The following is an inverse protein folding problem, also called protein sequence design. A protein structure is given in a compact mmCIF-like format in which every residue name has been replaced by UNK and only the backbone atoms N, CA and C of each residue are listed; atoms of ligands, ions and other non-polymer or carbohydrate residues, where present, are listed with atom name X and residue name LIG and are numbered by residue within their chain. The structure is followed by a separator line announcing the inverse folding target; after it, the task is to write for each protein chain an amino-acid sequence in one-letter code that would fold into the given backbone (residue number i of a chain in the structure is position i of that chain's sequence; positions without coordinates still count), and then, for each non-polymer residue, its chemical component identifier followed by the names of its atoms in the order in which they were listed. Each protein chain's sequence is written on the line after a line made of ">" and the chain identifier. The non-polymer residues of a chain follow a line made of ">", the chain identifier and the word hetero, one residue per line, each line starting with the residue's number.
data_IF_424175410009
#
_entry.id   IF_424175410009
#
_cell.length_a   1.000
_cell.length_b   1.000
_cell.length_c   1.000
_cell.angle_alpha   90.00
_cell.angle_beta   90.00
_cell.angle_gamma   90.00
#
_symmetry.space_group_name_H-M   'P 1'
#
loop_
_entity.id
_entity.type
_entity.pdbx_description
1 polymer ?
#
# COMPACT_ATOMS: atom_id res chain seq x y z
N UNK A 1 -2.47 -6.26 -11.03
CA UNK A 1 -3.32 -6.54 -10.47
C UNK A 1 -4.83 -6.08 -9.60
N UNK A 2 -5.74 -6.64 -9.92
CA UNK A 2 -7.35 -5.75 -9.36
C UNK A 2 -8.07 -6.58 -8.58
N UNK A 3 -8.57 -5.86 -7.63
CA UNK A 3 -8.77 -6.86 -6.14
C UNK A 3 -9.85 -7.71 -6.50
N UNK A 4 -9.88 -8.11 -7.22
CA UNK A 4 -10.91 -10.12 -7.89
C UNK A 4 -9.79 -10.59 -8.02
N UNK A 5 -9.28 -10.23 -8.86
CA UNK A 5 -7.75 -10.89 -9.15
C UNK A 5 -6.73 -11.10 -7.73
N UNK A 6 -6.94 -10.33 -6.73
CA UNK A 6 -6.45 -10.49 -5.52
C UNK A 6 -6.84 -11.90 -4.84
N UNK A 7 -7.97 -11.71 -4.65
CA UNK A 7 -9.16 -12.86 -4.18
C UNK A 7 -8.88 -13.93 -4.76
N UNK A 8 -8.74 -14.04 -6.05
CA UNK A 8 -8.87 -15.63 -6.79
C UNK A 8 -7.24 -16.04 -6.71
N UNK A 9 -6.16 -15.30 -6.45
CA UNK A 9 -4.50 -15.90 -6.16
C UNK A 9 -4.67 -16.40 -4.35
N UNK A 10 -5.08 -15.48 -4.13
CA UNK A 10 -5.76 -15.99 -2.52
C UNK A 10 -5.87 -17.56 -2.35
N UNK A 11 -7.36 -17.71 -3.23
CA UNK A 11 -7.93 -19.06 -3.10
C UNK A 11 -6.67 -19.69 -3.83
N UNK A 12 -6.27 -19.48 -4.45
CA UNK A 12 -5.85 -20.99 -5.57
C UNK A 12 -4.25 -21.02 -4.51
N UNK A 13 -3.59 -20.27 -4.13
CA UNK A 13 -2.42 -20.94 -3.38
C UNK A 13 -2.57 -21.18 -2.11
N UNK A 14 -4.10 -21.01 -1.67
CA UNK A 14 -4.70 -21.76 -0.42
C UNK A 14 -4.68 -22.93 -0.55
N UNK A 15 -5.40 -23.42 -1.85
CA UNK A 15 -5.78 -24.85 -2.58
C UNK A 15 -4.55 -25.40 -3.07
N UNK A 16 -3.43 -25.02 -3.38
CA UNK A 16 -2.28 -25.31 -3.76
C UNK A 16 -1.38 -26.09 -2.12
N UNK A 17 -2.22 -25.22 -1.10
CA UNK A 17 -0.98 -25.48 0.14
C UNK A 17 0.55 -24.54 -0.45
N UNK A 18 0.23 -23.99 -0.71
CA UNK A 18 1.41 -22.79 -0.68
C UNK A 18 1.53 -21.84 -0.15
N UNK A 19 2.48 -21.64 0.34
CA UNK A 19 3.13 -19.61 0.78
C UNK A 19 2.58 -18.88 -0.30
N UNK A 20 2.06 -18.15 0.36
CA UNK A 20 1.68 -16.83 -0.42
C UNK A 20 2.45 -15.40 0.45
N UNK A 21 3.18 -15.04 -0.43
CA UNK A 21 3.39 -13.38 0.46
C UNK A 21 3.09 -12.39 -0.99
N UNK A 22 2.42 -11.87 -0.18
CA UNK A 22 1.24 -10.66 -0.94
C UNK A 22 1.75 -9.31 -0.76
N UNK A 23 2.20 -9.02 -1.59
CA UNK A 23 2.11 -7.37 -2.14
C UNK A 23 1.46 -6.61 -1.51
N UNK A 24 1.76 -5.30 -1.24
CA UNK A 24 0.94 -4.35 -0.76
C UNK A 24 -0.25 -3.94 -1.97
N UNK A 25 0.03 -3.87 -3.16
CA UNK A 25 -0.76 -4.20 -4.16
C UNK A 25 -1.18 -5.54 -4.87
N UNK A 26 -1.14 -6.29 -4.13
CA UNK A 26 -1.67 -7.49 -4.43
C UNK A 26 -2.75 -7.55 -4.29
N UNK A 27 -3.77 -7.04 -3.06
CA UNK A 27 -5.11 -7.17 -2.79
C UNK A 27 -5.43 -8.68 -2.09
N UNK A 28 -4.47 -9.64 -2.12
CA UNK A 28 -4.45 -10.69 -2.04
C UNK A 28 -5.05 -10.75 -0.53
N UNK A 29 -5.19 -10.08 1.00
CA UNK A 29 -5.20 -10.05 2.10
C UNK A 29 -4.32 -9.75 2.76
N UNK A 30 -2.76 -10.34 2.27
CA UNK A 30 -1.67 -10.64 3.13
C UNK A 30 -2.13 -12.10 4.01
N UNK A 31 -1.97 -13.26 3.48
CA UNK A 31 -1.88 -14.45 4.76
C UNK A 31 -1.05 -14.21 5.37
N UNK A 32 -0.01 -14.18 4.77
CA UNK A 32 1.54 -14.23 5.46
C UNK A 32 1.77 -12.42 5.48
N UNK A 33 1.67 -11.71 6.51
CA UNK A 33 1.53 -10.16 6.84
C UNK A 33 2.88 -9.82 6.95
N UNK A 34 3.11 -8.88 6.90
CA UNK A 34 4.66 -8.34 7.54
C UNK A 34 5.80 -9.03 6.70
N UNK A 35 5.91 -9.31 5.85
CA UNK A 35 7.21 -10.06 4.60
C UNK A 35 8.25 -9.58 4.65
N UNK A 36 8.38 -8.25 5.04
CA UNK A 36 9.29 -7.39 4.83
C UNK A 36 9.87 -7.16 5.98
N UNK A 37 9.44 -8.29 7.46
CA UNK A 37 10.31 -8.08 8.57
C UNK A 37 10.54 -9.41 8.75
N UNK A 38 9.68 -10.42 8.18
CA UNK A 38 10.01 -12.17 8.46
C UNK A 38 10.95 -12.71 7.45
N UNK A 39 10.87 -11.69 6.35
CA UNK A 39 12.33 -12.24 5.54
C UNK A 39 13.52 -11.99 5.92
N UNK A 40 13.78 -11.37 7.02
CA UNK A 40 15.27 -11.02 7.96
C UNK A 40 15.20 -12.05 8.42
N UNK A 41 14.39 -12.61 8.33
CA UNK A 41 15.23 -14.11 9.68
C UNK A 41 15.22 -15.03 8.68
N UNK A 42 16.97 -15.90 9.03
CA UNK A 42 17.51 -17.04 8.25
C UNK A 42 16.61 -17.90 8.35
N UNK A 43 15.78 -18.05 9.21
CA UNK A 43 15.13 -19.74 9.29
C UNK A 43 13.69 -19.25 8.16
N UNK A 44 13.53 -18.98 7.90
CA UNK A 44 12.12 -18.69 6.94
C UNK A 44 12.95 -18.49 5.54
N UNK A 45 14.27 -17.58 5.28
CA UNK A 45 14.83 -17.53 4.29
C UNK A 45 15.26 -19.42 4.08
N UNK A 46 15.80 -19.94 4.77
CA UNK A 46 15.95 -21.27 4.76
C UNK A 46 14.87 -22.43 4.41
N UNK A 47 13.81 -21.79 4.42
CA UNK A 47 12.54 -22.71 4.38
C UNK A 47 11.91 -22.79 3.34
N UNK A 48 12.14 -21.52 2.75
CA UNK A 48 12.03 -20.56 1.42
C UNK A 48 12.80 -21.49 -0.30
N UNK A 49 14.01 -21.58 0.49
CA UNK A 49 15.14 -22.46 -0.21
C UNK A 49 14.39 -23.72 -0.59
N UNK A 50 13.78 -24.13 -0.04
CA UNK A 50 13.29 -25.43 0.01
C UNK A 50 12.25 -25.66 -1.88
N UNK A 51 11.94 -24.25 -1.89
CA UNK A 51 11.23 -24.32 -3.02
C UNK A 51 11.72 -24.18 -4.98
N UNK A 52 11.17 -25.28 -5.23
CA UNK A 52 11.39 -26.11 -6.35
C UNK A 52 10.53 -25.24 -6.94
N UNK A 53 10.27 -24.28 -6.88
CA UNK A 53 8.82 -23.28 -8.15
C UNK A 53 8.61 -22.33 -7.43
N UNK A 54 9.14 -20.91 -7.89
CA UNK A 54 8.18 -19.81 -7.73
C UNK A 54 7.24 -19.29 -8.71
N UNK A 55 6.17 -19.01 -8.42
CA UNK A 55 5.09 -18.38 -9.06
C UNK A 55 4.32 -17.24 -8.97
N UNK A 56 5.25 -15.98 -9.59
CA UNK A 56 4.84 -14.44 -9.08
C UNK A 56 3.95 -14.10 -10.36
N UNK A 57 2.81 -13.79 -9.99
CA UNK A 57 1.46 -13.35 -10.47
C UNK A 57 1.68 -11.32 -10.35
N UNK A 58 1.41 -10.98 -11.26
CA UNK A 58 2.11 -9.31 -11.08
C UNK A 58 3.27 -9.19 -10.89
N UNK A 59 3.54 -7.94 -11.02
CA UNK A 59 4.59 -7.40 -10.97
C UNK A 59 4.95 -6.31 -9.95
N UNK A 60 5.85 -5.13 -10.07
CA UNK A 60 7.05 -4.38 -9.20
C UNK A 60 6.78 -4.13 -7.95
N UNK A 61 7.22 -5.27 -7.28
CA UNK A 61 7.61 -5.74 -5.86
C UNK A 61 7.77 -4.55 -5.11
N UNK A 62 7.50 -4.53 -3.82
CA UNK A 62 7.53 -3.12 -2.81
C UNK A 62 8.09 -3.34 -2.12
N UNK A 63 8.76 -4.44 -1.34
CA UNK A 63 9.25 -4.62 0.32
C UNK A 63 10.80 -4.73 -0.51
N UNK A 64 11.53 -4.40 0.32
CA UNK A 64 12.97 -4.32 0.20
C UNK A 64 13.37 -5.82 0.50
N UNK A 65 12.75 -6.00 1.12
CA UNK A 65 13.59 -7.83 1.68
C UNK A 65 13.00 -8.76 1.33
N UNK A 66 11.93 -8.59 0.24
CA UNK A 66 10.97 -9.54 -0.91
C UNK A 66 12.16 -9.53 -2.26
N UNK A 67 12.26 -8.00 -2.32
CA UNK A 67 12.91 -8.07 -3.51
C UNK A 67 14.60 -8.82 -3.52
N UNK A 68 14.94 -8.30 -2.04
CA UNK A 68 16.58 -9.48 -1.94
C UNK A 68 16.42 -10.80 -1.98
N UNK A 69 15.27 -11.30 -1.49
CA UNK A 69 14.69 -12.85 -1.37
C UNK A 69 14.94 -12.84 -2.98
N UNK A 70 13.70 -12.72 -3.50
CA UNK A 70 13.68 -12.37 -5.22
C UNK A 70 15.20 -12.88 -5.70
N UNK A 71 15.95 -11.91 -5.74
CA UNK A 71 17.67 -11.56 -5.82
C UNK A 71 18.42 -12.59 -5.68
N UNK A 72 18.20 -13.65 -4.74
CA UNK A 72 18.99 -14.47 -4.08
C UNK A 72 18.57 -16.22 -3.93
N UNK A 73 16.86 -16.03 -4.87
CA UNK A 73 16.59 -17.73 -4.77
C UNK A 73 16.97 -18.34 -5.45
N UNK A 74 17.03 -19.32 -5.47
CA UNK A 74 17.52 -20.26 -6.95
C UNK A 74 16.40 -21.39 -7.36
N UNK A 75 15.35 -21.22 -7.15
CA UNK A 75 14.14 -22.84 -7.72
C UNK A 75 14.71 -23.07 -9.23
N UNK A 76 14.13 -24.08 -9.20
CA UNK A 76 14.49 -25.23 -10.17
C UNK A 76 13.62 -24.05 -11.59
N UNK A 77 12.41 -22.94 -11.07
CA UNK A 77 11.85 -23.06 -12.22
C UNK A 77 10.91 -21.62 -11.50
N UNK A 78 11.19 -20.62 -12.30
CA UNK A 78 10.84 -18.99 -11.84
C UNK A 78 9.87 -18.70 -13.04
N UNK A 79 8.84 -18.28 -12.68
CA UNK A 79 7.52 -17.92 -13.75
C UNK A 79 6.69 -17.03 -13.04
N UNK A 80 7.03 -15.89 -14.22
CA UNK A 80 5.62 -15.07 -14.00
C UNK A 80 5.14 -14.54 -14.91
N UNK A 81 3.36 -13.97 -14.51
CA UNK A 81 2.77 -14.26 -14.97
C UNK A 81 2.13 -12.68 -14.90
N UNK A 82 1.74 -11.77 -16.32
CA UNK A 82 1.57 -10.33 -15.63
C UNK A 82 0.83 -10.57 -17.14
N UNK A 83 0.38 -9.40 -17.28
CA UNK A 83 -0.35 -8.88 -18.75
C UNK A 83 0.31 -7.42 -19.37
N UNK A 84 1.55 -7.05 -18.46
CA UNK A 84 2.62 -6.15 -19.31
C UNK A 84 3.46 -7.04 -20.37
N UNK A 85 4.25 -6.56 -21.68
CA UNK A 85 4.95 -7.15 -22.19
C UNK A 85 6.61 -7.03 -21.38
N UNK A 86 7.62 -7.71 -21.85
CA UNK A 86 8.82 -7.63 -21.99
C UNK A 86 9.43 -8.50 -20.38
N UNK A 87 10.62 -7.82 -19.97
CA UNK A 87 11.01 -8.90 -19.12
C UNK A 87 10.64 -8.06 -17.54
N UNK A 88 10.34 -8.75 -16.49
CA UNK A 88 9.35 -7.93 -15.67
C UNK A 88 10.64 -9.08 -14.29
N UNK A 89 11.39 -9.87 -14.30
CA UNK A 89 12.15 -10.12 -13.34
C UNK A 89 13.36 -9.82 -13.50
N UNK A 90 13.99 -9.09 -12.45
CA UNK A 90 15.51 -7.83 -12.57
C UNK A 90 16.21 -9.36 -11.96
N UNK A 91 16.39 -9.92 -11.39
CA UNK A 91 16.82 -10.97 -11.24
C UNK A 91 17.99 -12.39 -12.03
N UNK A 92 16.26 -12.29 -13.00
CA UNK A 92 17.26 -12.92 -14.48
C UNK A 92 17.12 -14.51 -14.10
N UNK A 93 16.15 -15.09 -13.11
CA UNK A 93 16.19 -16.35 -13.13
C UNK A 93 15.88 -17.16 -14.22
N UNK A 94 16.12 -18.72 -14.62
CA UNK A 94 15.60 -19.30 -15.22
C UNK A 94 14.46 -19.68 -14.80
N UNK A 95 13.38 -19.91 -16.42
CA UNK A 95 11.72 -19.92 -15.62
C UNK A 95 10.98 -19.88 -17.02
N UNK A 96 10.14 -19.29 -16.70
CA UNK A 96 9.00 -18.21 -17.80
C UNK A 96 8.62 -16.95 -17.75
N UNK A 97 8.27 -16.22 -18.47
CA UNK A 97 7.37 -15.18 -18.77
C UNK A 97 6.58 -15.48 -19.55
N UNK A 98 5.42 -15.54 -18.72
CA UNK A 98 3.85 -15.80 -19.32
C UNK A 98 2.61 -14.66 -19.78
N UNK A 99 2.64 -13.84 -20.84
CA UNK A 99 1.98 -12.92 -21.06
C UNK A 99 0.67 -13.28 -20.80
N UNK A 100 -0.15 -13.07 -19.84
CA UNK A 100 -1.74 -13.12 -19.61
C UNK A 100 -2.28 -12.29 -19.00
N UNK A 101 -3.69 -12.21 -19.11
CA UNK A 101 -4.34 -11.46 -17.59
C UNK A 101 -4.33 -12.55 -16.63
N UNK A 102 -3.98 -12.62 -15.25
CA UNK A 102 -3.93 -13.39 -13.93
C UNK A 102 -5.39 -14.20 -13.98
N UNK A 103 -6.67 -13.50 -14.19
CA UNK A 103 -7.63 -14.11 -13.64
C UNK A 103 -7.59 -15.53 -15.17
N UNK A 104 -7.84 -15.18 -16.24
CA UNK A 104 -7.77 -15.94 -16.92
C UNK A 104 -6.38 -16.96 -17.07
N UNK A 105 -5.51 -16.83 -16.53
CA UNK A 105 -4.51 -17.29 -16.33
C UNK A 105 -4.36 -18.79 -15.58
N UNK A 106 -5.45 -18.19 -14.36
CA UNK A 106 -5.65 -18.79 -12.81
C UNK A 106 -6.44 -19.90 -13.43
N UNK A 107 -8.01 -19.76 -14.25
CA UNK A 107 -8.32 -20.79 -14.83
C UNK A 107 -8.36 -21.44 -15.53
N UNK A 108 -7.01 -21.63 -16.42
CA UNK A 108 -6.18 -22.09 -17.57
C UNK A 108 -5.44 -23.22 -16.34
N UNK A 109 -4.99 -22.64 -15.67
CA UNK A 109 -4.22 -23.45 -14.37
C UNK A 109 -4.72 -23.53 -13.03
N UNK A 110 -5.60 -24.55 -12.92
CA UNK A 110 -6.91 -24.25 -11.70
C UNK A 110 -5.89 -25.28 -10.62
N UNK A 111 -5.87 -24.60 -9.39
CA UNK A 111 -5.34 -25.49 -8.14
C UNK A 111 -5.52 -26.60 -8.04
N UNK A 112 -5.06 -28.08 -7.60
CA UNK A 112 -5.41 -28.84 -6.85
C UNK A 112 -5.35 -28.77 -5.60
N UNK A 113 -6.21 -29.68 -4.76
CA UNK A 113 -5.99 -29.18 -3.71
C UNK A 113 -5.07 -30.14 -2.45
N UNK A 114 -3.96 -29.44 -2.10
CA UNK A 114 -3.00 -30.14 -1.83
C UNK A 114 -2.90 -30.02 -0.09
N UNK A 115 -1.89 -30.78 0.52
CA UNK A 115 -1.39 -30.35 2.32
C UNK A 115 -0.77 -29.40 2.14
N UNK A 116 -1.47 -28.60 3.19
CA UNK A 116 -0.99 -26.71 2.98
C UNK A 116 0.40 -27.53 3.63
N UNK A 117 1.77 -26.65 2.72
CA UNK A 117 3.05 -26.66 3.55
C UNK A 117 3.31 -25.21 4.49
N UNK A 118 2.95 -25.71 5.67
CA UNK A 118 3.16 -24.84 6.50
C UNK A 118 4.11 -24.23 6.99
N UNK A 119 4.58 -23.09 6.32
CA UNK A 119 5.90 -21.93 6.21
C UNK A 119 5.15 -22.25 7.93
N UNK A 120 6.01 -22.35 8.43
CA UNK A 120 6.25 -21.76 10.20
C UNK A 120 5.86 -20.65 10.69
N UNK A 121 4.18 -19.97 11.03
CA UNK A 121 4.32 -18.64 10.97
C UNK A 121 5.35 -17.85 11.49
N UNK A 122 6.53 -16.94 10.65
CA UNK A 122 7.58 -16.55 11.06
C UNK A 122 6.86 -15.32 11.96
N UNK A 123 5.78 -14.73 11.78
CA UNK A 123 5.23 -14.00 12.67
C UNK A 123 5.19 -14.00 14.17
N UNK A 124 5.04 -15.34 15.00
CA UNK A 124 4.65 -16.14 15.80
C UNK A 124 5.95 -16.05 17.24
N UNK A 125 7.17 -15.40 16.45
CA UNK A 125 8.42 -15.38 16.84
C UNK A 125 8.82 -13.48 17.42
N UNK A 126 8.70 -12.70 16.61
CA UNK A 126 8.91 -11.27 16.76
C UNK A 126 8.00 -9.86 17.04
N UNK A 127 8.47 -9.86 18.62
CA UNK A 127 7.99 -8.44 19.34
C UNK A 127 7.97 -7.65 18.77
N UNK A 128 8.70 -7.18 17.31
CA UNK A 128 8.56 -6.18 16.49
C UNK A 128 7.61 -6.58 15.38
N UNK A 129 6.97 -7.29 14.71
CA UNK A 129 5.71 -7.94 14.65
C UNK A 129 4.16 -6.87 15.11
N UNK A 130 4.06 -7.23 16.18
CA UNK A 130 3.27 -7.10 17.21
C UNK A 130 2.65 -5.28 17.11
N UNK A 131 4.43 -4.80 17.24
CA UNK A 131 4.15 -3.19 17.32
C UNK A 131 4.44 -2.40 16.45
N UNK A 132 4.80 -2.71 15.41
CA UNK A 132 4.72 -2.31 14.08
C UNK A 132 3.20 -1.92 13.49
N UNK A 133 2.48 -4.02 13.92
CA UNK A 133 1.15 -4.03 13.71
C UNK A 133 0.38 -2.80 14.34
N UNK A 134 0.71 -2.70 15.03
CA UNK A 134 -0.45 -1.85 16.57
C UNK A 134 -0.03 -0.07 15.92
N UNK A 135 0.72 0.34 14.98
CA UNK A 135 0.94 1.56 14.83
C UNK A 135 0.18 1.67 13.69
N UNK A 136 0.34 0.69 12.62
CA UNK A 136 -0.06 0.86 11.38
C UNK A 136 -1.56 0.71 11.76
N UNK A 137 -2.17 -0.24 12.86
CA UNK A 137 -3.76 -0.12 12.67
C UNK A 137 -3.84 0.89 13.29
N UNK A 138 -2.48 2.13 14.09
CA UNK A 138 -3.39 3.91 14.72
C UNK A 138 -3.42 4.01 14.02
N UNK A 139 -2.28 4.02 12.58
CA UNK A 139 -2.92 5.39 11.58
C UNK A 139 -3.73 4.69 10.96
N UNK A 140 -4.47 3.52 10.21
CA UNK A 140 -5.67 3.26 9.86
C UNK A 140 -7.11 2.93 10.53
N UNK A 141 -6.78 3.27 11.90
CA UNK A 141 -8.09 3.64 13.10
C UNK A 141 -7.94 5.14 13.49
N UNK A 142 -6.95 5.90 12.81
CA UNK A 142 -7.09 7.75 13.16
C UNK A 142 -7.45 8.07 11.71
N UNK A 143 -7.18 7.43 10.51
CA UNK A 143 -7.98 7.75 9.68
C UNK A 143 -9.03 7.38 9.39
N UNK A 144 -9.59 6.49 10.08
CA UNK A 144 -10.93 5.59 9.94
C UNK A 144 -11.85 6.14 10.96
N UNK A 145 -11.07 7.20 12.13
CA UNK A 145 -11.98 7.37 13.37
C UNK A 145 -12.17 8.74 13.33
N UNK A 146 -11.79 9.66 12.45
CA UNK A 146 -12.30 10.77 12.21
C UNK A 146 -13.91 10.32 12.26
N UNK A 147 -14.51 11.29 12.17
CA UNK A 147 -16.02 11.22 12.50
C UNK A 147 -16.45 11.23 11.19
N UNK A 148 -15.97 10.50 9.89
CA UNK A 148 -16.44 10.26 8.77
C UNK A 148 -17.57 8.66 8.84
N UNK A 149 -18.42 8.62 8.08
CA UNK A 149 -18.93 7.34 8.05
C UNK A 149 -18.26 6.61 7.20
N UNK A 150 -17.77 5.46 8.00
CA UNK A 150 -16.87 4.39 7.67
C UNK A 150 -16.56 4.33 5.91
N UNK A 151 -15.18 4.47 6.19
CA UNK A 151 -14.22 3.62 5.15
C UNK A 151 -14.47 2.13 5.58
N UNK A 152 -15.95 1.71 4.99
CA UNK A 152 -16.16 0.63 5.69
C UNK A 152 -15.50 0.14 4.21
N UNK A 153 -15.42 -1.46 4.66
CA UNK A 153 -15.02 -2.67 4.03
C UNK A 153 -16.07 -2.93 2.68
N UNK A 154 -16.14 -3.11 1.56
CA UNK A 154 -17.13 -2.81 0.71
C UNK A 154 -17.01 -1.99 -0.59
N UNK A 155 -17.00 -0.57 0.01
CA UNK A 155 -17.13 0.64 -0.87
C UNK A 155 -16.08 1.52 -0.96
N UNK A 156 -15.36 1.93 -0.68
CA UNK A 156 -13.63 2.42 -0.79
C UNK A 156 -12.82 1.76 -1.39
N UNK A 157 -11.88 2.39 -1.62
CA UNK A 157 -10.77 2.39 -2.00
C UNK A 157 -9.04 3.46 -1.57
N UNK A 158 -8.04 3.10 -1.83
CA UNK A 158 -6.91 3.05 -1.19
C UNK A 158 -6.04 3.96 -2.36
N UNK A 159 -5.71 4.82 -2.02
CA UNK A 159 -4.33 5.36 -2.89
C UNK A 159 -2.86 5.83 -2.24
N UNK A 160 -2.45 5.02 -2.46
CA UNK A 160 -0.75 5.28 -1.63
C UNK A 160 0.01 5.58 -2.53
N UNK A 161 0.76 6.38 -1.95
CA UNK A 161 2.11 7.84 -2.35
C UNK A 161 3.60 6.87 -1.85
N UNK A 162 4.54 6.97 -3.27
CA UNK A 162 5.52 6.27 -3.53
C UNK A 162 6.23 6.71 -1.86
N UNK A 163 7.74 6.37 -1.87
CA UNK A 163 8.90 6.67 -0.92
C UNK A 163 8.52 6.09 0.14
N UNK A 164 8.33 6.42 1.48
CA UNK A 164 8.30 5.82 2.78
C UNK A 164 7.04 5.06 2.93
N UNK A 165 6.02 6.15 2.87
CA UNK A 165 4.57 5.34 3.08
C UNK A 165 3.69 3.85 2.27
N UNK A 166 4.33 3.78 1.56
CA UNK A 166 3.93 2.20 0.35
C UNK A 166 4.53 1.53 1.35
N UNK A 167 6.24 1.50 1.70
CA UNK A 167 6.77 0.61 2.48
C UNK A 167 6.43 -0.15 3.66
N UNK A 168 5.99 1.30 4.52
CA UNK A 168 5.54 1.23 5.45
C UNK A 168 4.10 0.45 5.82
N UNK A 169 3.39 0.62 4.55
CA UNK A 169 2.18 -0.27 4.60
C UNK A 169 2.49 -1.76 4.63
N UNK A 170 3.38 -1.82 3.65
CA UNK A 170 3.53 -3.27 3.07
C UNK A 170 4.32 -4.13 4.15
N UNK A 171 5.28 -3.44 4.84
CA UNK A 171 5.78 -4.36 5.99
C UNK A 171 5.33 -4.13 7.47
N UNK A 172 4.52 -3.69 7.44
CA UNK A 172 3.69 -3.80 8.92
C UNK A 172 2.17 -3.58 8.94
N UNK A 173 1.49 -3.39 7.82
CA UNK A 173 -0.16 -4.16 7.52
C UNK A 173 -0.38 -4.81 7.26
N UNK A 174 -1.53 -5.54 7.29
CA UNK A 174 -2.17 -6.30 6.77
C UNK A 174 -3.81 -5.87 6.03
N UNK A 175 -3.71 -5.59 4.90
CA UNK A 175 -4.60 -5.33 3.90
C UNK A 175 -5.97 -6.22 3.78
N UNK A 176 -7.29 -6.03 3.67
CA UNK A 176 -8.55 -7.13 3.31
C UNK A 176 -8.09 -7.55 2.03
N UNK A 177 -8.38 -8.77 1.66
CA UNK A 177 -8.30 -9.36 0.62
C UNK A 177 -9.95 -8.40 -0.19
N UNK A 178 -8.83 -7.86 -1.27
CA UNK A 178 -10.14 -7.63 -2.25
C UNK A 178 -10.51 -6.03 -2.02
N UNK A 179 -10.10 -5.25 -1.27
CA UNK A 179 -9.77 -3.88 -1.11
C UNK A 179 -9.17 -2.99 -2.02
N UNK A 180 -9.38 -2.21 -2.97
CA UNK A 180 -8.75 -1.83 -4.21
C UNK A 180 -7.62 -0.71 -3.70
N UNK A 181 -6.56 -1.27 -4.21
CA UNK A 181 -5.42 -0.31 -3.85
C UNK A 181 -4.50 0.02 -5.23
N UNK A 182 -4.51 1.69 -5.42
CA UNK A 182 -3.92 2.20 -6.63
C UNK A 182 -2.44 2.56 -6.28
N UNK A 183 -1.15 2.74 -7.21
CA UNK A 183 -0.22 3.63 -6.55
C UNK A 183 0.46 3.52 -7.89
N UNK A 184 1.57 4.30 -7.83
CA UNK A 184 2.12 4.97 -9.25
C UNK A 184 3.26 4.17 -9.17
N UNK A 185 4.23 2.95 -9.18
CA UNK A 185 4.44 1.89 -8.66
C UNK A 185 5.66 1.90 -10.11
N UNK A 186 5.66 1.97 -11.02
CA UNK A 186 6.04 1.88 -12.45
C UNK A 186 7.52 2.50 -12.09
N UNK A 187 7.57 3.65 -12.80
CA UNK A 187 8.71 4.54 -12.57
C UNK A 187 8.76 5.29 -10.47
N UNK A 188 7.74 4.69 -10.24
CA UNK A 188 7.96 5.27 -8.95
C UNK A 188 7.82 7.03 -8.46
N UNK A 189 7.88 7.66 -9.38
CA UNK A 189 7.87 9.20 -9.25
C UNK A 189 6.56 9.73 -8.27
N UNK A 190 7.20 11.08 -7.54
CA UNK A 190 6.33 11.66 -6.83
C UNK A 190 6.26 12.96 -7.22
N UNK A 191 5.77 13.28 -8.13
CA UNK A 191 6.11 14.22 -9.38
C UNK A 191 3.96 14.57 -9.96
N UNK A 192 3.31 13.40 -9.18
CA UNK A 192 1.78 13.21 -9.53
C UNK A 192 0.70 12.94 -8.97
N UNK A 193 1.06 12.25 -7.65
CA UNK A 193 0.72 11.52 -6.65
C UNK A 193 -0.79 12.05 -6.46
N UNK A 194 -1.31 13.04 -6.26
CA UNK A 194 -2.37 14.35 -6.23
C UNK A 194 -3.34 14.12 -7.20
N UNK A 195 -2.64 14.62 -8.54
CA UNK A 195 -3.78 14.66 -9.43
C UNK A 195 -3.75 13.21 -10.16
N UNK A 196 -3.18 12.08 -9.90
CA UNK A 196 -3.35 10.83 -10.17
C UNK A 196 -4.61 9.83 -9.48
N UNK A 197 -4.60 10.28 -7.76
CA UNK A 197 -5.23 10.07 -7.07
C UNK A 197 -6.89 10.98 -7.59
N UNK A 198 -6.76 12.45 -7.88
CA UNK A 198 -8.33 12.91 -8.17
C UNK A 198 -8.63 11.91 -9.36
N UNK A 199 -7.87 11.60 -10.10
CA UNK A 199 -8.40 10.58 -11.44
C UNK A 199 -9.14 9.51 -11.12
N UNK A 200 -7.79 8.46 -10.14
CA UNK A 200 -8.70 7.37 -9.36
C UNK A 200 -10.33 7.59 -8.94
N UNK A 201 -10.33 8.98 -8.38
CA UNK A 201 -11.50 8.56 -7.40
C UNK A 201 -12.47 9.37 -8.78
N UNK A 202 -12.26 9.77 -9.39
CA UNK A 202 -13.62 10.13 -10.28
C UNK A 202 -13.62 9.64 -11.42
N UNK A 203 -13.15 8.59 -11.43
CA UNK A 203 -13.11 7.02 -12.99
C UNK A 203 -14.05 6.27 -11.91
N UNK A 204 -13.79 5.80 -10.94
CA UNK A 204 -14.54 5.01 -10.02
C UNK A 204 -15.89 5.32 -8.86
N UNK A 205 -15.90 6.72 -8.88
CA UNK A 205 -16.87 7.34 -8.36
C UNK A 205 -16.89 6.79 -6.79
N UNK A 206 -15.46 6.22 -6.28
CA UNK A 206 -15.61 5.30 -4.87
C UNK A 206 -15.17 6.59 -3.87
N UNK A 207 -15.09 6.37 -2.55
CA UNK A 207 -14.95 6.53 -1.54
C UNK A 207 -13.46 6.59 -1.35
N UNK A 208 -12.48 7.44 -1.29
CA UNK A 208 -10.72 7.71 -1.37
C UNK A 208 -10.32 7.89 -0.45
N UNK A 209 -9.37 7.01 0.01
CA UNK A 209 -8.44 7.18 1.30
C UNK A 209 -6.93 7.68 0.04
N UNK A 210 -6.68 8.82 0.14
CA UNK A 210 -5.05 8.95 -0.43
C UNK A 210 -3.86 9.36 0.45
N UNK A 211 -3.04 8.50 0.23
CA UNK A 211 -1.95 8.94 1.53
C UNK A 211 -0.33 9.37 0.70
N UNK A 212 0.16 10.43 1.21
CA UNK A 212 1.40 10.59 0.88
C UNK A 212 2.65 10.93 1.48
N UNK A 213 3.43 11.37 0.88
CA UNK A 213 4.64 12.02 2.00
C UNK A 213 4.19 13.81 1.90
N UNK A 214 4.83 14.61 2.69
CA UNK A 214 4.89 16.24 2.46
C UNK A 214 5.81 16.49 1.34
N UNK A 215 7.08 16.08 0.86
CA UNK A 215 7.93 16.53 -0.48
C UNK A 215 6.24 16.36 -1.67
N UNK A 216 5.83 14.75 -1.77
CA UNK A 216 4.91 14.34 -2.79
C UNK A 216 3.71 15.26 -3.19
N UNK A 217 2.93 15.49 -1.96
CA UNK A 217 2.13 16.88 -1.96
C UNK A 217 2.54 18.25 -2.07
N UNK A 218 3.86 18.81 -2.21
CA UNK A 218 4.84 20.35 -2.23
C UNK A 218 4.77 19.88 -3.98
N UNK A 219 5.27 18.47 -4.60
CA UNK A 219 5.33 18.53 -5.88
C UNK A 219 3.99 18.53 -7.28
N UNK A 220 3.07 17.91 -6.57
CA UNK A 220 1.95 18.40 -7.07
C UNK A 220 0.93 19.00 -6.14
N UNK A 221 1.35 20.36 -5.61
CA UNK A 221 0.47 20.98 -4.93
C UNK A 221 -0.66 21.77 -5.84
N UNK A 222 -0.48 22.22 -6.74
CA UNK A 222 -1.82 22.45 -7.81
C UNK A 222 -2.77 21.66 -8.30
N UNK A 223 -2.57 20.28 -7.70
CA UNK A 223 -3.68 19.40 -8.28
C UNK A 223 -4.84 19.49 -7.14
N UNK A 224 -4.02 20.11 -6.10
CA UNK A 224 -5.48 20.31 -4.95
C UNK A 224 -6.48 21.13 -5.41
N UNK A 225 -6.78 21.79 -7.00
CA UNK A 225 -7.45 22.37 -7.36
C UNK A 225 -8.83 20.93 -8.37
N UNK A 226 -7.52 20.43 -8.61
CA UNK A 226 -8.42 18.87 -8.91
C UNK A 226 -9.44 18.36 -7.71
N UNK A 227 -9.59 18.15 -6.59
CA UNK A 227 -9.69 17.54 -5.58
C UNK A 227 -10.91 18.30 -5.20
N UNK A 228 -11.25 19.72 -5.84
CA UNK A 228 -12.84 20.21 -5.63
C UNK A 228 -13.41 19.64 -5.89
N UNK A 229 -13.49 19.23 -6.86
CA UNK A 229 -14.32 17.96 -8.14
C UNK A 229 -14.53 16.82 -7.57
N UNK A 230 -14.99 16.22 -6.49
CA UNK A 230 -14.87 14.84 -6.35
C UNK A 230 -16.67 14.38 -6.47
N UNK A 231 -16.28 13.64 -6.81
CA UNK A 231 -18.08 12.73 -6.90
C UNK A 231 -18.54 11.82 -5.54
N UNK A 232 -17.58 11.17 -4.62
CA UNK A 232 -17.19 10.78 -3.55
C UNK A 232 -16.34 11.31 -2.44
N UNK A 233 -16.69 10.85 -1.22
CA UNK A 233 -16.08 11.45 -0.05
C UNK A 233 -14.34 11.16 -0.58
N UNK A 234 -13.38 12.19 -0.25
CA UNK A 234 -12.21 12.07 -0.42
C UNK A 234 -10.93 12.30 1.11
N UNK A 235 -10.22 11.74 1.16
CA UNK A 235 -9.90 11.80 2.09
C UNK A 235 -8.20 12.01 1.91
N UNK A 236 -7.39 13.10 1.85
CA UNK A 236 -5.88 13.09 2.00
C UNK A 236 -5.31 13.26 3.31
N UNK A 237 -4.25 12.23 3.50
CA UNK A 237 -3.05 12.78 4.48
C UNK A 237 -2.22 12.54 3.93
N UNK A 238 -1.38 13.61 4.56
CA UNK A 238 0.00 14.13 4.07
C UNK A 238 0.72 13.64 5.35
N UNK A 239 1.82 12.82 5.31
CA UNK A 239 2.89 12.61 6.58
C UNK A 239 4.19 13.23 6.15
N UNK A 240 3.38 14.20 7.33
CA UNK A 240 5.18 15.20 7.34
C UNK A 240 5.74 15.24 8.11
N UNK A 241 7.60 14.35 7.56
CA UNK A 241 8.24 14.54 8.68
C UNK A 241 9.31 15.31 7.79
N UNK A 242 9.28 16.24 7.71
CA UNK A 242 10.10 17.54 7.28
C UNK A 242 11.19 17.13 6.05
N UNK A 243 10.63 16.05 4.64
CA UNK A 243 11.89 15.95 3.92
C UNK A 243 11.35 14.41 3.29
N UNK A 244 12.56 14.12 2.41
CA UNK A 244 12.56 13.13 1.95
C UNK A 244 13.40 11.80 3.16
N UNK A 245 12.87 11.31 3.98
CA UNK A 245 13.30 10.49 4.89
C UNK A 245 13.24 9.02 4.82
N UNK A 246 13.09 8.86 3.30
CA UNK A 246 13.30 7.38 2.79
C UNK A 246 15.15 7.56 2.64
N UNK A 247 15.60 8.37 2.34
CA UNK A 247 17.49 8.73 2.65
C UNK A 247 18.10 8.24 3.84
N UNK A 248 17.78 8.22 4.65
CA UNK A 248 18.10 7.75 5.97
C UNK A 248 18.01 6.47 6.24
N UNK A 249 19.56 5.93 6.56
CA UNK A 249 19.70 4.49 6.70
C UNK A 249 18.44 3.52 7.59
N UNK A 250 18.89 2.18 7.02
CA UNK A 250 17.64 1.60 7.80
C UNK A 250 17.81 1.27 9.35
N UNK A 251 19.25 1.80 9.43
CA UNK A 251 19.36 1.41 10.86
C UNK A 251 18.48 2.53 12.28
N UNK A 252 18.39 3.60 11.15
CA UNK A 252 17.17 4.85 11.99
C UNK A 252 16.19 4.39 11.72
N UNK A 253 15.72 3.44 10.95
CA UNK A 253 14.36 3.29 10.42
C UNK A 253 13.96 3.14 11.77
N UNK A 254 13.36 2.27 12.69
CA UNK A 254 13.07 1.87 13.83
C UNK A 254 13.07 3.01 14.53
N UNK A 255 13.58 4.27 14.99
CA UNK A 255 13.59 5.46 15.60
C UNK A 255 12.16 6.37 14.76
N UNK A 256 12.55 6.30 13.22
CA UNK A 256 11.75 6.85 12.20
C UNK A 256 9.95 6.65 12.65
N UNK A 257 10.18 5.01 12.31
CA UNK A 257 8.69 4.53 12.64
C UNK A 257 8.07 5.06 14.05
N UNK A 258 9.46 5.14 15.00
CA UNK A 258 8.16 5.51 16.23
C UNK A 258 8.08 7.20 15.93
N UNK A 259 8.47 7.80 15.12
CA UNK A 259 8.68 9.30 15.05
C UNK A 259 7.10 9.49 13.90
N UNK A 260 7.23 8.54 13.15
CA UNK A 260 6.11 8.87 12.37
C UNK A 260 4.32 8.43 12.86
N UNK A 261 4.87 7.36 14.51
CA UNK A 261 3.43 6.87 14.85
C UNK A 261 3.44 7.39 16.00
N UNK A 262 4.39 8.07 16.16
CA UNK A 262 4.16 8.59 17.80
C UNK A 262 4.21 10.65 17.57
N UNK A 263 4.11 11.40 16.58
CA UNK A 263 4.06 12.55 16.11
C UNK A 263 3.13 12.73 14.95
N UNK A 264 1.96 12.23 15.73
CA UNK A 264 0.40 12.68 15.34
C UNK A 264 0.02 14.07 15.17
N UNK A 265 1.07 14.90 15.77
CA UNK A 265 1.31 16.62 15.56
C UNK A 265 1.65 17.25 14.08
N UNK A 266 2.43 15.97 13.38
CA UNK A 266 2.67 16.61 12.12
C UNK A 266 2.12 16.55 10.88
N UNK A 267 1.10 15.35 11.23
CA UNK A 267 -0.04 14.84 10.37
C UNK A 267 -0.85 15.21 9.44
N UNK A 268 -0.64 16.00 8.14
CA UNK A 268 -2.13 16.96 8.20
C UNK A 268 -3.00 16.21 7.49
N UNK A 269 -4.22 16.29 8.10
CA UNK A 269 -5.37 15.06 7.19
C UNK A 269 -6.51 16.43 6.76
N UNK A 270 -6.33 16.27 5.17
CA UNK A 270 -7.58 17.06 4.45
C UNK A 270 -8.71 15.99 3.89
N UNK A 271 -10.12 16.63 4.11
CA UNK A 271 -10.82 15.88 4.09
C UNK A 271 -12.04 16.94 3.12
N UNK A 272 -12.37 16.02 2.23
CA UNK A 272 -13.19 16.65 1.03
C UNK A 272 -14.69 15.97 0.55
N UNK A 273 -16.04 16.30 0.61
CA UNK A 273 -17.30 16.17 0.45
C UNK A 273 -18.31 16.91 -0.87
N UNK A 274 -18.74 16.19 -1.54
CA UNK A 274 -19.45 16.24 -2.77
C UNK A 274 -21.00 17.39 -1.98
N UNK A 275 -21.66 18.01 -1.95
CA UNK A 275 -21.12 19.55 -3.29
C UNK A 275 -20.58 20.61 -2.18
N UNK A 276 -20.55 20.36 -0.96
CA UNK A 276 -20.14 21.21 0.25
C UNK A 276 -18.77 20.93 0.42
N UNK A 277 -17.84 22.22 0.47
CA UNK A 277 -16.40 22.19 0.95
C UNK A 277 -16.16 22.41 1.77
N UNK A 278 -16.62 21.29 2.89
CA UNK A 278 -15.99 21.59 4.17
C UNK A 278 -14.49 20.90 4.26
N UNK A 279 -13.67 22.18 4.03
CA UNK A 279 -12.19 22.07 4.33
C UNK A 279 -12.06 22.72 5.43
N UNK A 280 -11.58 21.35 6.49
CA UNK A 280 -11.00 20.90 7.51
C UNK A 280 -9.41 20.82 7.46
N UNK A 281 -8.86 21.81 7.82
CA UNK A 281 -7.64 21.81 7.89
C UNK A 281 -7.07 21.85 9.75
N UNK A 282 -6.80 21.01 9.94
CA UNK A 282 -5.91 21.30 11.76
C UNK A 282 -4.41 21.34 11.49
N UNK A 283 -3.80 22.47 11.53
CA UNK A 283 -2.76 22.30 12.04
C UNK A 283 -2.27 23.56 12.76
N UNK A 284 -1.84 24.08 14.27
CA UNK A 284 -1.84 25.27 14.64
C UNK A 284 -0.21 25.60 14.82
N UNK A 285 0.20 26.75 14.95
CA UNK A 285 1.28 26.80 15.51
C UNK A 285 1.84 27.31 16.41
N UNK A 286 2.91 26.90 17.32
CA UNK A 286 3.38 27.41 18.85
C UNK A 286 4.68 27.92 18.32
N UNK A 287 4.70 28.63 18.16
CA UNK A 287 6.64 29.29 18.05
C UNK A 287 6.98 29.06 16.55
N UNK A 288 8.26 28.99 16.01
CA UNK A 288 9.06 28.63 14.98
C UNK A 288 8.78 27.69 14.35
N UNK A 289 7.65 26.59 14.28
CA UNK A 289 7.20 25.75 13.57
C UNK A 289 6.31 26.23 13.13
N UNK A 290 5.70 25.35 11.33
CA UNK A 290 4.32 26.02 10.99
C UNK A 290 3.58 24.67 11.23
N UNK A 291 2.31 25.81 10.99
CA UNK A 291 0.98 25.40 11.00
C UNK A 291 0.13 25.58 10.06
N UNK A 292 -0.93 24.42 9.55
CA UNK A 292 -1.50 24.91 8.56
C UNK A 292 -3.22 24.92 8.93
N UNK A 293 -3.74 25.78 8.82
CA UNK A 293 -5.37 26.45 8.68
C UNK A 293 -5.64 26.54 7.47
N UNK A 294 -7.14 26.44 7.48
CA UNK A 294 -8.14 26.76 6.00
C UNK A 294 -9.51 26.46 6.27
N UNK A 295 -10.14 28.09 6.11
CA UNK A 295 -11.45 28.14 6.46
C UNK A 295 -12.28 28.03 4.83
N UNK A 296 -12.78 27.45 4.40
CA UNK A 296 -14.14 27.65 3.72
C UNK A 296 -15.20 28.26 3.98
N UNK A 297 -15.55 29.53 4.33
CA UNK A 297 -17.01 30.02 4.39
C UNK A 297 -17.42 30.50 3.53
N UNK A 298 -18.39 29.88 2.34
CA UNK A 298 -18.90 30.84 1.33
C UNK A 298 -20.12 30.40 1.03
N UNK A 299 -21.17 30.46 2.30
CA UNK A 299 -22.27 30.88 1.85
C UNK A 299 -22.29 31.55 0.48
N UNK A 300 -23.63 31.15 -0.16
CA UNK A 300 -24.28 32.31 -0.89
C UNK A 300 -24.69 33.21 -0.34
N UNK A 301 -24.25 34.76 -0.10
CA UNK A 301 -25.59 35.87 0.46
C UNK A 301 -27.04 35.50 -0.75
N UNK A 302 -27.80 35.08 0.29
CA UNK A 302 -29.02 35.29 -0.68
C UNK A 302 -29.36 36.57 -0.23
N UNK A 303 -29.27 37.80 -1.63
CA UNK A 303 -29.73 39.02 -1.58
C UNK A 303 -30.76 39.28 -1.30
N UNK A 304 -31.46 39.52 -0.29
CA UNK A 304 -32.86 39.91 -0.04
C UNK A 304 -33.25 41.02 -0.50
#
# INVERSE_FOLDING_TARGET
>A
MSAEEGKKVAQWAQTLGWPLIGDVLSQTGQPLPCADLWLGNAKAVTELQQAQIVVQLGSSLTGKRLLQWQATCEPEEYWVIDNIEGRLDPAHHRGRRLVAKIADWLELHPAEKRKTVVCRDPASGGTGVATGGRAARHLWRSAAGAPYPRLSAGAGQLFVGNSLVVRLIDALSQLPAGYPVYSNRGASGIDGLLSTAAGVQRASAKSTLAIVGDLSALYDLNALALLRQVSAPFVLIVVNNNGGQIFFPAADAAKQTRALLFDAAKTSILTMRPPCLTCAIIARKTGKSWSLRWLARGEPRRQR
#
